data_IF_807040069957
#
_entry.id   IF_807040069957
#
_cell.length_a   1.000
_cell.length_b   1.000
_cell.length_c   1.000
_cell.angle_alpha   90.00
_cell.angle_beta   90.00
_cell.angle_gamma   90.00
#
_symmetry.space_group_name_H-M   'P 1'
#
loop_
_entity.id
_entity.type
_entity.pdbx_description
1 polymer ?
#
# COMPACT_ATOMS: atom_id res chain seq x y z
N UNK A 1 3.34 -7.74 -13.05
CA UNK A 1 2.79 -6.03 -12.86
C UNK A 1 2.43 -5.39 -14.34
N UNK A 2 1.51 -4.67 -14.65
CA UNK A 2 1.41 -3.84 -15.76
C UNK A 2 1.71 -2.26 -15.47
N UNK A 3 2.06 -1.57 -15.94
CA UNK A 3 2.26 -0.39 -15.37
C UNK A 3 2.67 0.90 -16.39
N UNK A 4 2.31 2.29 -16.32
CA UNK A 4 2.02 2.83 -16.87
C UNK A 4 2.52 4.62 -16.03
N UNK A 5 2.71 4.88 -16.61
CA UNK A 5 3.12 6.57 -16.03
C UNK A 5 3.24 6.63 -14.21
N UNK A 6 4.03 5.96 -13.61
CA UNK A 6 4.58 5.26 -12.43
C UNK A 6 3.09 5.23 -11.48
N UNK A 7 2.42 4.16 -12.37
CA UNK A 7 1.63 3.48 -11.90
C UNK A 7 1.39 2.36 -11.91
N UNK A 8 2.18 1.26 -10.90
CA UNK A 8 1.55 -0.22 -11.18
C UNK A 8 0.76 -0.85 -10.58
N UNK A 9 -0.23 -2.00 -11.10
CA UNK A 9 -1.19 -2.35 -10.87
C UNK A 9 -0.70 -4.13 -10.39
N UNK A 10 -1.20 -4.49 -9.24
CA UNK A 10 -0.30 -5.82 -8.74
C UNK A 10 -2.33 -6.37 -8.25
N UNK A 11 -2.86 -7.88 -8.63
CA UNK A 11 -3.31 -8.70 -8.75
C UNK A 11 -3.06 -9.51 -7.52
N UNK A 12 -3.74 -9.44 -6.47
CA UNK A 12 -3.24 -10.42 -5.04
C UNK A 12 -4.29 -11.15 -5.16
N UNK A 13 -4.48 -12.36 -4.13
CA UNK A 13 -5.66 -13.24 -4.16
C UNK A 13 -5.13 -13.21 -2.55
N UNK A 14 -5.51 -12.19 -1.23
CA UNK A 14 -5.31 -12.73 0.15
C UNK A 14 -6.04 -13.71 0.52
N UNK A 15 -5.93 -14.34 1.88
CA UNK A 15 -5.98 -15.84 2.02
C UNK A 15 -7.94 -15.43 2.42
N UNK A 16 -8.49 -16.29 2.64
CA UNK A 16 -10.20 -16.46 2.55
C UNK A 16 -10.61 -15.72 3.75
N UNK A 17 -10.00 -16.31 5.09
CA UNK A 17 -10.04 -16.13 6.01
C UNK A 17 -10.40 -14.62 6.52
N UNK A 18 -9.61 -13.56 5.62
CA UNK A 18 -9.66 -12.03 5.64
C UNK A 18 -10.88 -11.60 4.84
N UNK A 19 -11.32 -12.66 4.36
CA UNK A 19 -12.73 -12.06 3.15
C UNK A 19 -13.54 -12.19 3.16
N UNK A 20 -13.90 -13.53 4.28
CA UNK A 20 -15.49 -13.99 4.10
C UNK A 20 -16.40 -13.30 4.72
N UNK A 21 -16.07 -11.37 5.46
CA UNK A 21 -16.77 -10.82 6.47
C UNK A 21 -16.73 -9.93 5.61
N UNK A 22 -16.46 -9.66 4.19
CA UNK A 22 -16.45 -8.34 3.59
C UNK A 22 -17.66 -8.58 2.48
N UNK A 23 -18.19 -7.25 2.01
CA UNK A 23 -19.36 -7.43 0.99
C UNK A 23 -18.64 -8.05 -0.40
N UNK A 24 -19.41 -8.53 -1.45
CA UNK A 24 -18.88 -9.08 -2.63
C UNK A 24 -18.12 -8.25 -3.58
N UNK A 25 -18.46 -6.85 -3.40
CA UNK A 25 -17.65 -5.84 -4.12
C UNK A 25 -16.42 -5.43 -3.49
N UNK A 26 -15.66 -5.71 -2.22
CA UNK A 26 -14.66 -5.48 -1.55
C UNK A 26 -14.24 -6.76 -1.28
N UNK A 27 -14.07 -7.73 -2.36
CA UNK A 27 -13.46 -9.22 -2.30
C UNK A 27 -12.52 -8.45 -3.75
N UNK A 28 -12.79 -7.09 -4.25
CA UNK A 28 -11.85 -6.84 -5.46
C UNK A 28 -10.47 -6.72 -4.50
N UNK A 29 -9.91 -7.78 -4.54
CA UNK A 29 -8.52 -7.95 -3.62
C UNK A 29 -7.42 -6.95 -4.71
N UNK A 30 -7.82 -5.66 -5.62
CA UNK A 30 -6.51 -5.23 -6.21
C UNK A 30 -5.95 -4.26 -5.37
N UNK A 31 -4.43 -3.85 -5.86
CA UNK A 31 -3.94 -3.47 -5.12
C UNK A 31 -3.22 -2.60 -5.93
N UNK A 32 -3.66 -1.13 -5.98
CA UNK A 32 -2.86 0.14 -6.52
C UNK A 32 -1.91 0.33 -5.75
N UNK A 33 -0.28 -0.06 -6.48
CA UNK A 33 0.88 0.67 -6.01
C UNK A 33 1.35 1.23 -7.18
N UNK A 34 1.91 2.67 -6.04
CA UNK A 34 2.14 4.10 -6.64
C UNK A 34 3.56 3.88 -6.06
N UNK A 35 4.58 4.95 -6.77
CA UNK A 35 6.15 4.99 -6.46
C UNK A 35 6.13 6.59 -6.90
N UNK A 36 5.99 7.03 -5.33
CA UNK A 36 6.10 8.53 -5.16
C UNK A 36 7.55 8.79 -5.24
N UNK A 37 8.32 9.75 -5.66
CA UNK A 37 9.63 10.19 -5.35
C UNK A 37 10.09 10.55 -4.00
N UNK A 38 8.92 10.66 -2.56
CA UNK A 38 9.64 11.03 -1.63
C UNK A 38 8.14 10.12 -0.90
N UNK A 39 8.02 9.10 -0.83
CA UNK A 39 6.66 8.80 0.09
C UNK A 39 6.85 8.87 1.35
N UNK A 40 8.36 9.32 2.50
CA UNK A 40 8.64 10.01 3.89
C UNK A 40 7.62 11.26 4.01
N UNK A 41 7.56 12.27 2.90
CA UNK A 41 7.30 13.50 2.94
C UNK A 41 5.58 13.32 2.69
N UNK A 42 5.13 12.73 1.45
CA UNK A 42 3.96 12.37 0.96
C UNK A 42 3.22 11.58 2.49
N UNK A 43 3.92 10.73 3.02
CA UNK A 43 3.19 10.12 4.62
C UNK A 43 2.74 10.70 5.44
N UNK A 44 3.58 11.53 5.70
CA UNK A 44 4.14 12.72 6.91
C UNK A 44 2.51 13.82 6.46
N UNK A 45 2.72 14.43 5.10
CA UNK A 45 1.78 15.50 5.08
C UNK A 45 -0.30 14.47 4.82
N UNK A 46 -0.50 13.65 4.37
CA UNK A 46 -1.24 12.75 4.77
C UNK A 46 -1.97 12.00 6.11
N UNK A 47 -0.57 11.73 6.59
CA UNK A 47 -1.04 11.69 8.25
C UNK A 47 -1.62 13.06 9.24
N UNK A 48 -0.69 14.27 9.17
CA UNK A 48 -1.15 15.57 9.17
C UNK A 48 -2.44 15.91 8.59
N UNK A 49 -2.99 15.54 7.31
CA UNK A 49 -4.35 15.91 7.03
C UNK A 49 -5.67 14.94 7.44
N UNK A 50 -4.86 14.07 8.24
CA UNK A 50 -6.01 13.14 9.05
C UNK A 50 -6.64 11.81 8.12
N UNK A 51 -5.57 11.81 7.39
CA UNK A 51 -5.49 10.12 6.33
C UNK A 51 -5.73 8.74 6.99
N UNK A 52 -6.24 7.57 7.14
CA UNK A 52 -6.25 6.38 7.37
C UNK A 52 -5.11 5.88 7.30
N UNK A 53 -3.86 6.55 6.90
CA UNK A 53 -2.27 5.98 6.40
C UNK A 53 -2.01 4.53 7.71
N UNK A 54 -1.47 4.16 7.37
CA UNK A 54 -0.33 2.89 8.33
C UNK A 54 0.42 3.21 8.70
N UNK A 55 1.18 2.85 9.69
CA UNK A 55 2.70 3.77 9.98
C UNK A 55 3.73 3.13 8.68
N UNK A 56 5.14 4.40 8.59
CA UNK A 56 5.98 4.09 7.28
C UNK A 56 6.47 2.39 8.04
N UNK A 57 6.92 1.81 6.86
CA UNK A 57 7.56 0.35 7.34
C UNK A 57 8.44 0.36 6.50
N UNK A 58 9.74 -0.28 6.25
CA UNK A 58 10.60 -0.84 5.75
C UNK A 58 10.84 -2.29 5.66
N UNK A 59 10.36 -2.62 4.52
CA UNK A 59 9.88 -4.33 3.82
C UNK A 59 11.56 -4.96 3.75
N UNK A 60 11.77 -6.36 3.70
CA UNK A 60 12.42 -7.26 3.69
C UNK A 60 12.77 -7.56 2.25
N UNK A 61 12.52 -6.52 1.43
CA UNK A 61 12.44 -6.65 -0.24
C UNK A 61 12.89 -5.61 -0.92
N UNK A 62 13.53 -4.62 0.19
CA UNK A 62 13.54 -3.32 0.05
C UNK A 62 13.22 -1.90 -0.51
N UNK A 63 11.67 -1.84 0.71
CA UNK A 63 10.76 -0.89 -0.06
C UNK A 63 10.63 -0.21 1.28
N UNK A 64 10.91 1.40 1.26
CA UNK A 64 10.07 1.57 2.52
C UNK A 64 8.54 2.38 2.10
N UNK A 65 7.33 1.86 2.62
CA UNK A 65 6.15 1.84 2.52
C UNK A 65 5.00 2.16 3.36
N UNK A 66 4.05 2.71 2.91
CA UNK A 66 2.67 2.91 3.71
C UNK A 66 1.58 2.55 2.69
N UNK A 67 0.24 2.03 3.64
CA UNK A 67 -1.04 1.82 2.83
C UNK A 67 -1.72 2.49 3.22
N UNK A 68 -3.46 2.44 2.39
CA UNK A 68 -4.64 3.26 3.03
C UNK A 68 -5.71 2.50 2.32
N UNK A 69 -6.94 2.32 3.10
CA UNK A 69 -8.11 2.18 2.48
C UNK A 69 -9.02 3.27 1.73
N UNK A 70 -9.04 3.28 0.72
CA UNK A 70 -10.24 4.69 0.21
C UNK A 70 -11.49 4.72 0.43
N UNK A 71 -12.34 4.99 0.32
CA UNK A 71 -13.61 5.24 0.44
C UNK A 71 -14.51 4.18 -0.35
N UNK A 72 -14.23 3.37 -1.32
CA UNK A 72 -14.67 2.48 -2.33
C UNK A 72 -13.98 0.84 -1.56
N UNK A 73 -13.10 0.69 -0.69
CA UNK A 73 -12.34 -0.35 0.34
C UNK A 73 -11.20 -0.71 -0.50
N UNK A 74 -10.91 0.17 -2.19
CA UNK A 74 -9.33 -0.47 -2.59
C UNK A 74 -8.34 -0.31 -1.76
N UNK A 75 -7.47 -1.48 -1.84
CA UNK A 75 -6.14 -1.00 -1.45
C UNK A 75 -4.83 -0.05 -2.20
N UNK A 76 -4.64 0.86 -1.70
CA UNK A 76 -3.49 1.85 -2.15
C UNK A 76 -2.16 1.64 -1.11
N UNK A 77 -1.66 1.46 -2.02
CA UNK A 77 0.20 0.61 -1.52
C UNK A 77 1.18 2.04 -1.72
N UNK A 78 1.73 2.67 -1.59
CA UNK A 78 2.86 3.65 -1.74
C UNK A 78 4.03 3.40 -1.28
N UNK A 79 5.02 3.59 -2.07
CA UNK A 79 6.21 2.69 -1.68
C UNK A 79 7.66 3.26 -2.90
N UNK A 80 8.56 3.28 -2.29
CA UNK A 80 9.89 3.99 -2.59
C UNK A 80 10.91 3.04 -1.85
N UNK A 81 11.68 2.83 -3.46
CA UNK A 81 12.88 2.34 -3.15
C UNK A 81 14.12 2.39 -1.57
N UNK A 82 14.65 1.51 -1.16
CA UNK A 82 15.28 1.91 -0.27
C UNK A 82 16.43 1.18 0.33
N UNK A 83 17.67 1.33 0.97
CA UNK A 83 18.24 0.49 1.48
C UNK A 83 18.66 0.56 2.91
N UNK A 84 17.30 1.21 3.56
CA UNK A 84 17.23 0.98 4.89
C UNK A 84 16.80 -0.38 5.71
N UNK A 85 17.79 -0.80 6.96
CA UNK A 85 17.49 -2.23 7.67
C UNK A 85 15.96 -2.53 8.09
N UNK A 86 15.09 -3.67 7.10
CA UNK A 86 13.98 -3.80 7.33
C UNK A 86 13.58 -3.83 8.96
N UNK A 87 12.49 -2.76 8.58
CA UNK A 87 10.95 -2.76 10.05
C UNK A 87 10.64 -3.80 10.65
N UNK A 88 10.19 -4.49 10.03
CA UNK A 88 9.20 -5.62 9.71
C UNK A 88 9.52 -6.73 9.42
N UNK A 89 8.61 -7.78 9.72
CA UNK A 89 9.08 -9.33 9.42
C UNK A 89 7.94 -9.94 9.02
N UNK A 90 7.81 -9.95 7.44
CA UNK A 90 6.62 -10.06 7.01
C UNK A 90 6.70 -11.89 6.82
#
# INVERSE_FOLDING_TARGET
>A
MIGRDAIKFMLNEPPRAETDTVPLHAKNFQVYYFYPDDVAALHAAWKSDGLPVTDLRVTLYGMKEFELRDPDNYWLWFGQECNDPPTVRE
#
